data_IF_171828657053
#
_entry.id   IF_171828657053
#
_cell.length_a   1.000
_cell.length_b   1.000
_cell.length_c   1.000
_cell.angle_alpha   90.00
_cell.angle_beta   90.00
_cell.angle_gamma   90.00
#
_symmetry.space_group_name_H-M   'P 1'
#
loop_
_entity.id
_entity.type
_entity.pdbx_description
1 polymer ?
#
# COMPACT_ATOMS: atom_id res chain seq x y z
N UNK A 1 -0.38 17.16 -2.18
CA UNK A 1 -0.29 15.33 -1.84
C UNK A 1 -1.54 14.70 -1.49
N UNK A 2 -1.96 13.72 -2.70
CA UNK A 2 -2.71 12.91 -2.48
C UNK A 2 -2.56 11.54 -1.80
N UNK A 3 -3.92 10.45 -1.64
CA UNK A 3 -4.01 9.61 -0.70
C UNK A 3 -4.71 8.24 -0.99
N UNK A 4 -4.39 7.09 -1.99
CA UNK A 4 -5.67 6.70 -2.34
C UNK A 4 -5.62 5.18 -1.55
N UNK A 5 -6.94 5.17 -0.78
CA UNK A 5 -7.16 4.29 0.02
C UNK A 5 -7.44 2.59 -1.08
N UNK A 6 -7.07 1.89 -0.53
CA UNK A 6 -7.42 0.32 -1.49
C UNK A 6 -8.24 -0.06 -0.56
N UNK A 7 -9.38 -0.39 -0.92
CA UNK A 7 -10.57 -0.87 0.34
C UNK A 7 -11.46 -2.13 -0.55
N UNK A 8 -11.13 -3.50 0.54
CA UNK A 8 -12.41 -4.28 -0.17
C UNK A 8 -13.84 -3.69 0.04
N UNK A 9 -14.56 -4.61 -0.08
CA UNK A 9 -16.15 -3.68 0.52
C UNK A 9 -16.17 -4.23 1.84
N UNK A 10 -16.07 -4.91 2.31
CA UNK A 10 -16.04 -5.64 3.47
C UNK A 10 -15.41 -4.82 4.52
N UNK A 11 -14.65 -4.66 4.40
CA UNK A 11 -13.75 -3.39 5.52
C UNK A 11 -13.99 -1.55 5.38
N UNK A 12 -14.90 -0.91 4.33
CA UNK A 12 -14.84 -0.21 4.06
C UNK A 12 -15.94 0.82 5.18
N UNK A 13 -16.30 -0.06 6.10
CA UNK A 13 -17.02 0.78 7.38
C UNK A 13 -15.66 0.91 8.55
N UNK A 14 -14.45 -0.12 8.20
CA UNK A 14 -13.08 0.66 9.00
C UNK A 14 -12.69 1.85 8.30
N UNK A 15 -12.71 1.80 7.00
CA UNK A 15 -12.10 3.03 6.20
C UNK A 15 -12.90 4.34 6.33
N UNK A 16 -13.96 4.33 6.67
CA UNK A 16 -14.60 5.68 7.04
C UNK A 16 -15.31 6.20 8.42
N UNK A 17 -15.17 4.95 8.81
CA UNK A 17 -15.40 5.09 10.89
C UNK A 17 -14.05 5.37 11.48
N UNK A 18 -12.70 5.03 11.12
CA UNK A 18 -11.61 5.17 11.66
C UNK A 18 -10.44 5.52 11.29
N UNK A 19 -10.06 5.21 9.94
CA UNK A 19 -8.67 5.28 8.71
C UNK A 19 -9.14 6.80 8.18
N UNK A 20 -10.33 7.30 7.73
CA UNK A 20 -10.51 8.66 7.46
C UNK A 20 -10.44 9.98 8.09
N UNK A 21 -11.08 9.27 9.47
CA UNK A 21 -10.90 10.73 10.49
C UNK A 21 -9.72 10.68 11.00
N UNK A 22 -8.89 9.48 11.23
CA UNK A 22 -7.59 9.98 11.71
C UNK A 22 -7.12 10.39 10.82
N UNK A 23 -6.86 10.82 9.51
CA UNK A 23 -6.22 11.04 8.28
C UNK A 23 -6.60 12.55 8.25
N UNK A 24 -7.83 12.69 8.67
CA UNK A 24 -8.75 14.24 8.80
C UNK A 24 -8.19 15.27 10.00
N UNK A 25 -8.24 14.43 11.43
CA UNK A 25 -7.09 14.59 12.40
C UNK A 25 -6.02 15.10 12.78
N UNK A 26 -5.38 14.76 11.87
CA UNK A 26 -3.53 15.13 10.74
C UNK A 26 -3.66 15.97 10.65
N UNK A 27 -5.08 17.03 10.03
CA UNK A 27 -5.18 18.18 8.61
C UNK A 27 -4.98 17.76 7.18
N UNK A 28 -4.90 16.11 6.88
CA UNK A 28 -5.40 16.46 5.73
C UNK A 28 -6.76 16.47 4.63
N UNK A 29 -6.65 17.28 3.97
CA UNK A 29 -8.17 17.85 3.81
C UNK A 29 -8.93 16.42 2.96
N UNK A 30 -10.06 16.28 2.79
CA UNK A 30 -10.86 15.25 2.51
C UNK A 30 -10.70 15.05 0.70
N UNK A 31 -10.64 15.92 0.02
CA UNK A 31 -10.45 16.46 -1.27
C UNK A 31 -9.47 15.47 -1.40
N UNK A 32 -8.11 15.08 -0.84
CA UNK A 32 -6.90 14.80 -1.00
C UNK A 32 -6.79 13.11 -0.94
N UNK A 33 -8.12 12.60 -0.28
CA UNK A 33 -8.74 11.57 0.06
C UNK A 33 -8.78 10.49 -1.20
N UNK A 34 -8.49 9.75 -1.87
CA UNK A 34 -9.59 8.86 -2.57
C UNK A 34 -9.86 7.53 -2.44
N UNK A 35 -11.07 6.59 -1.95
CA UNK A 35 -11.28 5.79 -1.46
C UNK A 35 -11.72 5.02 -2.64
N UNK A 36 -10.46 3.49 -3.59
CA UNK A 36 -10.89 2.77 -4.29
C UNK A 36 -11.17 1.58 -3.59
N UNK A 37 -12.52 1.83 -3.57
CA UNK A 37 -13.30 0.66 -3.31
C UNK A 37 -13.98 -0.53 -4.93
N UNK A 38 -13.21 -1.70 -3.88
CA UNK A 38 -12.97 -2.94 -5.05
C UNK A 38 -14.41 -3.72 -5.22
N UNK A 39 -15.65 -2.70 -5.20
CA UNK A 39 -16.80 -3.27 -5.42
C UNK A 39 -17.48 -4.30 -6.64
N UNK A 40 -16.38 -4.44 -7.46
CA UNK A 40 -16.49 -5.76 -8.31
C UNK A 40 -16.33 -7.06 -7.92
N UNK A 41 -15.33 -6.95 -6.37
CA UNK A 41 -14.08 -7.96 -6.09
C UNK A 41 -13.70 -8.52 -7.06
N UNK A 42 -12.95 -7.51 -8.00
CA UNK A 42 -12.48 -8.04 -8.73
C UNK A 42 -10.63 -9.01 -8.31
N UNK A 43 -10.62 -8.61 -6.78
CA UNK A 43 -9.46 -8.94 -6.17
C UNK A 43 -7.85 -8.45 -6.47
N UNK A 44 -7.04 -8.35 -5.66
CA UNK A 44 -5.58 -7.29 -5.53
C UNK A 44 -5.21 -6.89 -6.70
N UNK A 45 -4.85 -8.13 -7.92
CA UNK A 45 -3.92 -7.55 -8.73
C UNK A 45 -4.93 -6.36 -9.73
N UNK A 46 -6.24 -7.22 -10.10
CA UNK A 46 -7.11 -6.51 -11.47
C UNK A 46 -7.20 -5.37 -9.91
N UNK A 47 -8.00 -5.23 -9.08
CA UNK A 47 -8.37 -4.10 -8.37
C UNK A 47 -6.38 -2.75 -8.52
N UNK A 48 -5.63 -3.52 -8.14
CA UNK A 48 -4.59 -2.61 -8.49
C UNK A 48 -4.65 -2.11 -10.03
N UNK A 49 -4.83 -2.61 -10.59
CA UNK A 49 -4.58 -2.86 -12.52
C UNK A 49 -5.61 -0.90 -12.53
N UNK A 50 -6.79 -1.62 -12.16
CA UNK A 50 -8.02 -0.82 -12.21
C UNK A 50 -7.32 0.51 -11.61
N UNK A 51 -6.98 0.87 -10.83
CA UNK A 51 -6.80 2.03 -9.64
C UNK A 51 -5.60 2.47 -10.72
N UNK A 52 -4.51 1.56 -10.79
CA UNK A 52 -3.33 2.16 -11.88
C UNK A 52 -4.24 3.30 -12.85
N UNK A 53 -4.90 2.48 -13.80
CA UNK A 53 -5.44 2.99 -14.94
C UNK A 53 -6.44 4.64 -14.67
N UNK A 54 -7.15 3.84 -13.42
CA UNK A 54 -7.69 5.73 -12.91
C UNK A 54 -6.96 6.81 -12.61
N UNK A 55 -5.44 6.28 -12.05
CA UNK A 55 -4.40 7.53 -12.00
C UNK A 55 -3.67 7.77 -13.25
N UNK A 56 -3.75 7.06 -14.11
CA UNK A 56 -3.39 7.22 -15.62
C UNK A 56 -4.40 8.49 -16.26
N UNK A 57 -5.39 8.21 -15.97
CA UNK A 57 -6.65 8.95 -16.71
C UNK A 57 -6.92 10.15 -16.02
N UNK A 58 -6.40 10.55 -14.79
CA UNK A 58 -7.21 11.57 -13.93
C UNK A 58 -6.16 12.38 -13.25
N UNK A 59 -4.93 12.25 -12.83
CA UNK A 59 -4.14 12.57 -12.04
C UNK A 59 -2.69 13.19 -12.91
N UNK A 60 -2.03 13.78 -12.12
CA UNK A 60 -1.10 14.37 -13.14
C UNK A 60 0.60 13.27 -12.83
N UNK A 61 1.21 13.22 -13.74
CA UNK A 61 2.20 11.81 -14.13
C UNK A 61 3.44 12.83 -13.43
N UNK A 62 3.55 14.06 -13.32
CA UNK A 62 4.35 14.86 -12.59
C UNK A 62 4.37 14.70 -10.89
N UNK A 63 3.25 14.18 -10.46
CA UNK A 63 2.89 13.52 -9.04
C UNK A 63 3.15 12.65 -8.94
N UNK A 64 2.98 12.67 -7.43
CA UNK A 64 3.00 10.89 -7.08
C UNK A 64 2.00 10.88 -5.71
N UNK A 65 1.37 9.99 -5.49
CA UNK A 65 0.42 9.68 -4.61
C UNK A 65 0.86 8.38 -3.43
N UNK A 66 0.67 8.52 -2.47
CA UNK A 66 0.44 7.74 -1.64
C UNK A 66 -0.77 6.91 -1.47
N UNK A 67 -0.33 5.47 -1.61
CA UNK A 67 -1.18 4.16 -1.23
C UNK A 67 -1.27 3.48 -0.53
N UNK A 68 -2.36 3.46 0.32
CA UNK A 68 -2.29 2.98 1.92
C UNK A 68 -3.50 1.98 1.81
N UNK A 69 -3.53 0.34 2.08
CA UNK A 69 -4.20 -0.47 2.43
C UNK A 69 -5.13 -0.17 3.25
N UNK A 70 -6.47 -0.65 3.37
CA UNK A 70 -7.74 -1.15 3.95
C UNK A 70 -7.28 -1.49 5.52
N UNK A 71 -6.66 -1.78 5.68
CA UNK A 71 -6.38 -2.71 7.06
C UNK A 71 -4.88 -2.46 7.77
N UNK A 72 -4.73 -1.13 8.25
CA UNK A 72 -3.38 -0.24 8.55
C UNK A 72 -4.36 0.88 9.80
N UNK A 73 -2.95 1.04 10.55
CA UNK A 73 -3.66 1.95 11.51
C UNK A 73 -2.49 2.84 11.51
N UNK A 74 -3.19 4.37 11.41
CA UNK A 74 -1.49 5.23 10.65
C UNK A 74 -0.59 5.67 11.96
N UNK A 75 0.24 6.22 12.10
CA UNK A 75 0.81 6.94 13.05
C UNK A 75 0.21 8.32 13.23
N UNK A 76 0.73 9.05 14.37
CA UNK A 76 -0.14 10.30 14.75
C UNK A 76 0.68 11.38 14.02
N UNK A 77 1.94 11.11 13.52
CA UNK A 77 2.84 12.27 12.60
C UNK A 77 2.71 11.72 11.45
N UNK A 78 1.94 10.95 10.89
CA UNK A 78 1.53 10.67 9.32
C UNK A 78 1.69 11.44 8.39
N UNK A 79 0.95 12.22 8.68
CA UNK A 79 0.79 13.61 7.90
C UNK A 79 1.66 14.93 7.48
N UNK A 80 2.69 14.84 8.77
CA UNK A 80 3.95 15.51 8.59
C UNK A 80 5.11 15.29 8.54
N UNK A 81 5.06 13.62 8.33
CA UNK A 81 6.27 12.69 7.55
C UNK A 81 5.80 12.42 5.87
N UNK A 82 4.17 12.63 5.50
CA UNK A 82 4.19 12.38 4.14
C UNK A 82 3.73 13.48 3.11
N UNK A 83 3.11 14.45 3.88
CA UNK A 83 3.32 15.70 2.95
C UNK A 83 4.70 16.47 2.26
N UNK A 84 5.81 16.52 3.35
CA UNK A 84 6.83 17.01 2.60
C UNK A 84 7.57 15.58 1.41
N UNK A 85 6.91 14.70 1.02
CA UNK A 85 7.64 13.63 0.64
C UNK A 85 8.19 14.59 -1.08
N UNK A 86 9.50 14.94 -1.23
CA UNK A 86 9.63 15.41 -2.64
C UNK A 86 9.03 14.89 -4.03
N UNK A 87 8.32 15.64 -5.01
CA UNK A 87 8.23 14.98 -5.88
C UNK A 87 9.49 14.54 -6.97
N UNK A 88 10.10 12.99 -6.97
CA UNK A 88 11.39 12.81 -6.79
C UNK A 88 10.92 11.24 -7.62
N UNK A 89 12.06 10.40 -8.72
CA UNK A 89 12.18 9.21 -8.73
C UNK A 89 11.59 8.06 -8.39
N UNK A 90 12.05 8.45 -6.91
CA UNK A 90 11.92 6.92 -5.79
C UNK A 90 10.70 7.04 -5.41
N UNK A 91 10.39 5.83 -5.29
CA UNK A 91 9.46 4.62 -4.21
C UNK A 91 10.05 4.81 -3.03
N UNK A 92 8.83 5.22 -2.08
CA UNK A 92 8.64 5.09 -0.45
C UNK A 92 8.11 4.55 0.09
N UNK A 93 8.32 3.58 1.40
CA UNK A 93 7.77 2.40 1.61
C UNK A 93 7.50 2.81 3.07
N UNK A 94 6.39 3.13 3.61
CA UNK A 94 5.64 3.09 5.09
C UNK A 94 5.75 2.23 5.76
N UNK A 95 6.19 1.38 5.14
CA UNK A 95 5.67 -0.04 6.09
C UNK A 95 7.01 -1.09 5.92
N UNK A 96 7.40 -1.64 6.99
CA UNK A 96 8.13 -2.36 6.63
C UNK A 96 7.95 -3.54 7.28
N UNK A 97 7.94 -5.06 7.41
CA UNK A 97 7.47 -6.08 8.11
C UNK A 97 8.28 -6.55 8.76
N UNK A 98 8.39 -7.45 9.77
CA UNK A 98 9.50 -7.80 10.67
C UNK A 98 9.82 -9.10 10.18
N UNK A 99 9.03 -9.82 9.59
CA UNK A 99 9.61 -11.14 8.76
C UNK A 99 10.78 -10.66 7.94
N UNK A 100 10.96 -10.21 7.59
CA UNK A 100 12.01 -9.55 6.38
C UNK A 100 13.03 -9.13 7.18
N UNK A 101 13.02 -8.73 8.20
CA UNK A 101 14.59 -8.05 8.94
C UNK A 101 15.12 -9.31 9.26
N UNK A 102 14.77 -10.50 9.19
CA UNK A 102 15.73 -11.69 10.20
C UNK A 102 17.32 -11.40 10.26
N UNK A 103 17.82 -10.86 8.75
CA UNK A 103 19.15 -10.63 8.53
C UNK A 103 19.65 -8.99 9.19
N UNK A 104 18.93 -8.05 9.54
CA UNK A 104 19.44 -6.64 9.89
C UNK A 104 19.98 -5.88 8.49
N UNK A 105 19.25 -6.67 7.25
CA UNK A 105 19.88 -5.80 6.14
C UNK A 105 18.50 -4.66 5.76
N UNK A 106 17.57 -4.61 6.06
CA UNK A 106 16.64 -3.85 5.73
C UNK A 106 16.83 -2.03 6.56
N UNK A 107 17.65 -2.20 7.44
CA UNK A 107 17.89 -0.94 8.18
C UNK A 107 18.22 0.23 7.81
N UNK A 108 18.62 -0.45 6.53
CA UNK A 108 20.07 1.13 5.59
C UNK A 108 18.76 1.88 4.73
N UNK A 109 18.12 2.29 5.10
CA UNK A 109 16.76 3.41 4.54
C UNK A 109 16.91 3.10 3.12
N UNK A 110 17.83 3.17 1.91
CA UNK A 110 17.53 3.22 0.69
C UNK A 110 17.89 1.85 0.11
N UNK A 111 17.36 1.46 -0.58
CA UNK A 111 17.81 -0.11 -1.29
C UNK A 111 17.33 -0.12 -2.96
N UNK A 112 17.91 -0.46 -3.86
CA UNK A 112 17.39 -0.99 -4.99
C UNK A 112 16.28 -1.78 -5.22
N UNK A 113 15.15 -1.66 -5.26
CA UNK A 113 14.08 -2.22 -5.87
C UNK A 113 14.01 -3.38 -6.38
N UNK A 114 15.35 -4.39 -7.22
CA UNK A 114 15.79 -5.55 -7.44
C UNK A 114 15.47 -6.16 -6.65
N UNK A 115 15.91 -6.15 -5.35
CA UNK A 115 16.26 -6.79 -4.25
C UNK A 115 15.03 -7.20 -3.18
N UNK A 116 13.78 -6.33 -3.42
CA UNK A 116 13.69 -6.17 -2.02
C UNK A 116 11.84 -6.06 -2.29
N UNK A 117 11.20 -7.02 -1.70
CA UNK A 117 9.93 -7.18 -1.72
C UNK A 117 9.11 -5.93 -0.89
N UNK A 118 8.44 -5.00 -1.01
CA UNK A 118 7.96 -3.90 -0.87
C UNK A 118 6.44 -4.68 -0.43
N UNK A 119 6.27 -4.02 0.90
CA UNK A 119 4.44 -4.46 0.58
C UNK A 119 3.60 -2.78 0.45
N UNK A 120 2.64 -3.53 0.21
CA UNK A 120 1.86 -2.25 -0.44
C UNK A 120 1.12 -1.27 0.36
N UNK A 121 0.72 -2.33 1.80
CA UNK A 121 0.28 -1.77 3.39
C UNK A 121 0.39 0.56 3.37
N UNK A 122 1.56 0.61 3.07
CA UNK A 122 1.73 2.34 2.69
C UNK A 122 2.76 2.48 2.21
N UNK A 123 2.21 3.24 1.03
CA UNK A 123 3.46 3.19 -0.12
C UNK A 123 3.22 4.68 -1.10
N UNK A 124 4.01 5.33 -0.93
CA UNK A 124 4.55 6.57 -1.73
C UNK A 124 4.91 6.25 -3.72
N UNK A 125 4.48 6.18 -4.28
CA UNK A 125 4.76 6.08 -5.94
C UNK A 125 4.32 7.07 -6.55
N UNK A 126 5.08 7.73 -7.25
CA UNK A 126 5.30 8.36 -8.56
C UNK A 126 4.13 7.95 -9.68
N UNK A 127 3.55 8.90 -10.11
CA UNK A 127 2.11 8.78 -10.89
C UNK A 127 2.54 8.07 -12.29
N UNK A 128 3.33 8.58 -12.46
CA UNK A 128 4.10 8.19 -14.28
C UNK A 128 4.57 6.68 -13.83
N UNK A 129 5.08 5.63 -13.02
CA UNK A 129 4.96 4.80 -12.64
C UNK A 129 3.65 3.85 -12.87
N UNK A 130 2.33 4.71 -12.21
CA UNK A 130 1.45 3.64 -12.45
C UNK A 130 1.07 3.37 -14.02
N UNK A 131 1.65 4.32 -14.59
CA UNK A 131 1.30 4.40 -15.89
C UNK A 131 1.87 3.93 -16.76
N UNK A 132 3.20 3.38 -16.58
CA UNK A 132 4.03 2.61 -17.42
C UNK A 132 3.73 1.48 -16.67
N UNK A 133 2.79 0.88 -15.59
CA UNK A 133 2.49 -0.39 -15.46
C UNK A 133 1.45 -0.97 -16.00
N UNK A 134 0.37 0.00 -16.06
CA UNK A 134 -0.55 -0.44 -16.91
C UNK A 134 -0.08 -0.60 -17.96
N UNK A 135 0.88 0.13 -19.21
CA UNK A 135 1.24 -0.74 -20.41
C UNK A 135 1.85 -1.64 -20.28
N UNK A 136 2.96 -2.04 -19.00
CA UNK A 136 3.41 -3.16 -19.32
C UNK A 136 2.59 -4.21 -18.67
N UNK A 137 1.73 -4.04 -17.78
CA UNK A 137 0.73 -5.12 -17.61
C UNK A 137 -0.30 -5.42 -19.05
N UNK A 138 -1.09 -4.53 -19.83
CA UNK A 138 -1.51 -4.89 -20.92
C UNK A 138 -0.37 -5.62 -22.05
N UNK A 139 0.76 -4.90 -21.82
CA UNK A 139 1.84 -6.16 -23.28
C UNK A 139 2.03 -7.53 -22.34
N UNK A 140 2.34 -7.56 -21.33
CA UNK A 140 2.95 -8.50 -21.01
C UNK A 140 2.41 -9.62 -20.19
N UNK A 141 1.23 -9.23 -19.14
CA UNK A 141 0.35 -9.93 -17.99
C UNK A 141 -0.49 -10.44 -19.06
N UNK A 142 -1.04 -9.71 -19.46
CA UNK A 142 -3.00 -10.00 -20.37
C UNK A 142 -2.19 -9.78 -21.73
N UNK A 143 -3.07 -11.30 -22.51
CA UNK A 143 -2.48 -11.56 -24.18
C UNK A 143 -4.02 -12.42 -24.20
N UNK A 144 -4.68 -11.18 -25.42
CA UNK A 144 -5.94 -11.64 -26.10
C UNK A 144 -7.60 -11.62 -24.41
N UNK A 145 -7.03 -10.67 -23.38
CA UNK A 145 -7.89 -10.13 -22.41
C UNK A 145 -7.69 -11.95 -21.66
N UNK A 146 -6.82 -12.44 -21.47
CA UNK A 146 -6.23 -14.10 -20.52
C UNK A 146 -4.93 -13.44 -20.16
N UNK A 147 -4.60 -14.01 -18.56
CA UNK A 147 -3.46 -14.11 -17.72
C UNK A 147 -2.72 -14.71 -18.87
N UNK A 148 -1.46 -14.69 -19.33
CA UNK A 148 -0.54 -15.44 -19.82
C UNK A 148 0.02 -16.51 -18.39
N UNK A 149 0.12 -17.84 -18.93
CA UNK A 149 0.50 -19.09 -18.00
C UNK A 149 1.48 -18.90 -16.79
N UNK A 150 2.56 -17.93 -16.54
CA UNK A 150 3.49 -17.45 -16.31
C UNK A 150 2.87 -16.38 -14.97
N UNK A 151 1.48 -15.83 -15.20
CA UNK A 151 1.46 -14.93 -13.88
C UNK A 151 0.57 -15.71 -13.51
N UNK A 152 -0.32 -16.56 -14.00
CA UNK A 152 -1.43 -17.39 -13.18
C UNK A 152 -1.31 -18.15 -12.00
N UNK A 153 -2.51 -17.97 -10.76
CA UNK A 153 -1.90 -18.54 -9.20
C UNK A 153 -0.96 -17.33 -8.47
N UNK A 154 -1.65 -16.31 -8.49
CA UNK A 154 -0.62 -15.85 -7.02
C UNK A 154 0.31 -14.72 -6.58
N UNK A 155 0.23 -14.43 -8.16
CA UNK A 155 1.23 -13.18 -8.24
C UNK A 155 0.02 -11.56 -7.41
N UNK A 156 0.92 -11.76 -6.18
CA UNK A 156 0.28 -10.13 -5.59
C UNK A 156 0.51 -8.87 -6.24
N UNK A 157 -0.57 -8.07 -6.08
CA UNK A 157 -0.34 -6.40 -6.68
C UNK A 157 1.40 -6.55 -7.16
N UNK A 158 1.92 -6.20 -5.23
CA UNK A 158 2.28 -5.71 -5.41
C UNK A 158 4.56 -6.20 -5.82
N UNK A 159 4.16 -7.59 -6.14
CA UNK A 159 5.11 -8.37 -6.73
C UNK A 159 4.98 -8.13 -8.62
N UNK A 160 4.30 -7.65 -9.18
CA UNK A 160 3.66 -7.24 -10.13
C UNK A 160 4.40 -5.78 -10.62
N UNK A 161 3.84 -4.98 -10.07
CA UNK A 161 4.17 -3.67 -9.76
C UNK A 161 5.66 -3.42 -9.76
N UNK A 162 6.14 -4.01 -9.10
CA UNK A 162 8.02 -3.92 -9.04
C UNK A 162 8.56 -5.03 -9.91
N UNK A 163 8.09 -5.82 -10.61
CA UNK A 163 8.63 -6.52 -11.75
C UNK A 163 8.58 -5.66 -12.94
N UNK A 164 7.32 -4.70 -12.97
CA UNK A 164 7.75 -3.87 -13.84
C UNK A 164 8.44 -2.58 -13.53
N UNK A 165 8.64 -2.29 -12.85
CA UNK A 165 9.55 -0.78 -11.84
C UNK A 165 10.46 -1.35 -12.16
N UNK A 166 11.48 -2.60 -11.86
CA UNK A 166 12.77 -2.99 -11.92
C UNK A 166 12.84 -3.50 -13.05
N UNK A 167 12.13 -3.68 -13.88
CA UNK A 167 12.51 -3.96 -15.96
C UNK A 167 12.82 -2.27 -16.35
N UNK A 168 11.92 -1.78 -16.01
CA UNK A 168 12.04 -0.45 -16.98
C UNK A 168 12.83 0.69 -16.28
N UNK A 169 12.76 0.30 -15.24
CA UNK A 169 14.02 0.97 -13.91
C UNK A 169 15.01 0.86 -13.47
N UNK A 170 15.87 -0.33 -13.95
CA UNK A 170 17.15 -0.54 -13.10
C UNK A 170 17.41 -0.04 -11.88
N UNK A 171 17.60 1.70 -12.24
CA UNK A 171 18.67 2.06 -11.05
C UNK A 171 17.72 2.60 -10.23
N UNK A 172 16.42 2.81 -9.95
CA UNK A 172 15.38 2.92 -8.99
C UNK A 172 15.86 2.50 -7.88
N UNK A 173 15.57 3.55 -6.80
CA UNK A 173 15.78 3.12 -5.47
C UNK A 173 13.99 3.19 -4.11
N UNK A 174 14.06 2.43 -3.65
CA UNK A 174 13.05 2.35 -2.30
C UNK A 174 13.56 2.50 -1.32
N UNK A 175 12.54 3.63 -0.58
CA UNK A 175 13.42 4.42 0.49
C UNK A 175 12.65 4.08 1.70
N UNK A 176 12.75 3.24 2.87
CA UNK A 176 12.15 2.65 4.00
C UNK A 176 11.97 3.54 4.63
N UNK A 177 10.58 4.09 5.29
CA UNK A 177 10.48 4.81 6.32
C UNK A 177 10.30 4.13 7.14
N UNK A 178 11.08 4.82 8.85
CA UNK A 178 11.79 3.90 9.84
C UNK A 178 11.76 5.32 11.16
N UNK A 179 10.82 5.24 11.59
CA UNK A 179 9.67 4.00 12.03
C UNK A 179 8.70 4.45 10.91
N UNK A 180 8.08 3.13 10.77
CA UNK A 180 7.01 2.70 10.22
C UNK A 180 6.00 3.78 10.27
N UNK A 181 5.14 4.28 9.17
CA UNK A 181 4.04 5.19 8.81
C UNK A 181 2.64 4.65 9.17
N UNK A 182 2.30 2.97 9.00
CA UNK A 182 1.14 2.15 9.54
C UNK A 182 2.21 1.50 10.03
N UNK A 183 0.89 0.46 11.00
CA UNK A 183 1.27 -1.05 11.40
C UNK A 183 -0.03 -1.79 10.84
N UNK A 184 -0.08 -3.09 10.35
CA UNK A 184 -1.26 -4.08 9.44
C UNK A 184 -1.98 -4.54 10.64
N UNK A 185 -3.16 -4.25 10.40
CA UNK A 185 -4.12 -4.62 11.61
C UNK A 185 -4.95 -5.74 10.76
N UNK A 186 -5.07 -6.66 9.93
CA UNK A 186 -5.81 -7.31 9.29
C UNK A 186 -6.86 -8.29 10.33
N UNK A 187 -5.74 -8.50 10.72
CA UNK A 187 -6.10 -9.67 12.44
C UNK A 187 -6.99 -9.17 13.10
N UNK A 188 -7.48 -8.05 13.17
CA UNK A 188 -8.35 -7.22 14.48
C UNK A 188 -9.59 -6.69 13.67
N UNK A 189 -9.10 -6.47 12.31
CA UNK A 189 -10.81 -5.99 11.47
C UNK A 189 -11.87 -7.33 10.60
N UNK A 190 -10.73 -8.48 10.60
CA UNK A 190 -11.04 -9.74 9.71
C UNK A 190 -11.16 -9.34 8.66
N UNK A 191 -11.53 -10.12 7.53
CA UNK A 191 -11.70 -10.62 6.19
C UNK A 191 -10.00 -10.18 5.58
N UNK A 192 -9.53 -10.87 6.14
CA UNK A 192 -8.07 -10.95 5.42
C UNK A 192 -7.87 -11.49 3.91
N UNK A 193 -7.78 -11.10 3.15
CA UNK A 193 -7.42 -11.99 1.94
C UNK A 193 -6.37 -12.28 1.67
N UNK A 194 -5.59 -12.79 2.69
CA UNK A 194 -4.42 -13.69 2.73
C UNK A 194 -5.02 -14.86 3.73
N UNK A 195 -4.95 -15.96 2.89
CA UNK A 195 -5.87 -17.25 3.43
C UNK A 195 -5.21 -17.67 4.67
N UNK A 196 -5.65 -18.10 6.07
CA UNK A 196 -5.55 -18.72 7.11
C UNK A 196 -3.74 -19.12 7.09
N UNK A 197 -3.12 -17.85 7.38
CA UNK A 197 -1.74 -17.68 8.39
C UNK A 197 -2.04 -18.32 9.39
N UNK A 198 -2.58 -18.62 10.19
CA UNK A 198 -2.79 -19.30 11.51
C UNK A 198 -1.31 -18.41 12.54
N UNK A 199 -1.87 -17.47 12.96
CA UNK A 199 -1.37 -16.65 13.98
C UNK A 199 -0.27 -16.13 13.70
N UNK A 200 -0.07 -15.63 12.57
CA UNK A 200 1.12 -14.65 11.92
C UNK A 200 0.92 -13.77 11.52
N UNK A 201 0.80 -12.81 12.41
CA UNK A 201 0.85 -11.45 12.34
C UNK A 201 1.80 -10.66 11.84
N UNK A 202 1.09 -9.84 10.45
CA UNK A 202 2.35 -9.04 9.15
C UNK A 202 2.54 -7.70 10.32
N UNK A 203 3.20 -7.58 11.18
CA UNK A 203 3.00 -6.37 12.06
C UNK A 203 4.66 -5.37 11.24
N UNK A 204 4.32 -4.05 11.63
CA UNK A 204 5.55 -3.44 11.55
C UNK A 204 6.69 -3.75 11.92
N UNK A 205 7.99 -3.65 11.33
CA UNK A 205 8.67 -4.02 12.10
C UNK A 205 9.16 -2.70 13.21
N UNK A 206 9.05 -1.34 13.09
CA UNK A 206 9.27 -0.93 14.42
C UNK A 206 8.00 0.58 13.65
N UNK A 207 6.89 0.29 14.22
CA UNK A 207 6.01 1.42 14.97
C UNK A 207 5.88 1.94 15.98
N UNK A 208 5.81 2.98 16.20
CA UNK A 208 6.22 3.97 17.49
C UNK A 208 5.03 3.94 18.48
N UNK A 209 3.69 3.74 17.67
CA UNK A 209 2.27 4.56 18.00
C UNK A 209 1.36 3.02 18.23
N UNK A 210 1.84 2.14 19.23
CA UNK A 210 1.84 1.10 19.48
C UNK A 210 0.36 0.68 20.13
N UNK A 211 0.26 1.92 21.04
CA UNK A 211 -0.98 2.06 21.71
C UNK A 211 -2.18 2.26 21.04
N UNK A 212 -2.17 2.86 19.86
CA UNK A 212 -3.33 3.24 18.82
C UNK A 212 -3.85 1.86 18.77
N UNK A 213 -2.94 0.82 18.24
CA UNK A 213 -3.55 -0.66 18.12
C UNK A 213 -4.37 -1.32 19.10
N UNK A 214 -3.78 -0.85 20.40
CA UNK A 214 -4.65 -1.36 21.76
C UNK A 214 -5.70 -0.66 22.26
N UNK A 215 -6.00 0.87 21.57
CA UNK A 215 -6.98 1.76 21.82
C UNK A 215 -7.75 1.18 20.83
N UNK A 216 -7.92 1.09 19.23
CA UNK A 216 -8.36 0.75 18.13
C UNK A 216 -9.25 -0.97 18.97
N UNK A 217 -8.91 -2.08 19.21
CA UNK A 217 -8.60 -3.14 19.75
C UNK A 217 -9.77 -3.07 21.09
N UNK A 218 -9.63 -1.97 21.83
CA UNK A 218 -10.76 -2.03 22.83
C UNK A 218 -12.32 -0.94 22.60
N UNK A 219 -11.67 -0.44 21.35
CA UNK A 219 -13.00 0.17 21.07
C UNK A 219 -13.71 -0.86 19.85
N UNK A 220 -13.48 -1.96 19.23
CA UNK A 220 -13.79 -2.97 18.92
C UNK A 220 -14.64 -4.18 19.32
N UNK A 221 -13.92 -4.01 20.93
CA UNK A 221 -14.19 -5.11 22.05
C UNK A 221 -15.98 -4.50 21.87
N UNK A 222 -15.70 -3.56 22.44
CA UNK A 222 -16.73 -2.72 22.83
C UNK A 222 -18.19 -2.96 22.22
N UNK A 223 -17.95 -3.14 20.77
CA UNK A 223 -19.05 -3.02 19.68
C UNK A 223 -19.42 -4.55 19.50
N UNK A 224 -19.21 -5.71 20.56
CA UNK A 224 -19.84 -7.24 20.37
C UNK A 224 -20.76 -7.05 21.44
#
# INVERSE_FOLDING_TARGET
MKYMIHCCPKRLWYVEEYLIPSMLLQGIDRENIIVWNDTNEWGNQKSWYESCRYIKENESLDEGMWHIQDDVIIANDFYTRTKSVPNNINVRCGFVTERFNKNGRWWKGIQPIQHHWMSFQCIYIPNKYTSEFVFWYDTYVVKDGNFKKQYEGGNDDDFLFFKCVSQLHPTIKSINMIPCLVDHIDYLIGHSTLFDRKGKKNRAFYFKDKWLVDELRNKLMQRR
#
